data_IF_146582459760
#
_entry.id   IF_146582459760
#
_cell.length_a   1.000
_cell.length_b   1.000
_cell.length_c   1.000
_cell.angle_alpha   90.00
_cell.angle_beta   90.00
_cell.angle_gamma   90.00
#
_symmetry.space_group_name_H-M   'P 1'
#
loop_
_entity.id
_entity.type
_entity.pdbx_description
1 polymer ?
#
# COMPACT_ATOMS: atom_id res chain seq x y z
N UNK A 1 -78.72 -40.26 3.70
CA UNK A 1 -78.20 -39.42 2.91
C UNK A 1 -77.32 -38.56 3.94
N UNK A 2 -75.87 -39.04 4.38
CA UNK A 2 -75.62 -38.21 5.23
C UNK A 2 -74.06 -38.33 4.27
N UNK A 3 -73.47 -36.81 4.34
CA UNK A 3 -72.21 -36.02 3.73
C UNK A 3 -71.82 -35.42 5.31
N UNK A 4 -71.21 -36.27 6.26
CA UNK A 4 -70.00 -36.08 6.81
C UNK A 4 -69.18 -36.79 7.68
N UNK A 5 -67.97 -36.24 6.98
CA UNK A 5 -67.30 -35.11 6.70
C UNK A 5 -65.86 -35.50 6.37
N UNK A 6 -65.28 -35.20 5.60
CA UNK A 6 -63.55 -35.30 4.79
C UNK A 6 -63.25 -34.80 4.34
N UNK A 7 -63.01 -33.52 4.27
CA UNK A 7 -62.86 -32.31 2.90
C UNK A 7 -61.72 -31.09 3.67
N UNK A 8 -62.05 -31.43 5.08
CA UNK A 8 -61.33 -30.19 6.01
C UNK A 8 -59.75 -30.60 6.32
N UNK A 9 -58.82 -31.25 5.76
CA UNK A 9 -57.47 -31.69 6.06
C UNK A 9 -56.10 -31.65 4.90
N UNK A 10 -57.07 -30.97 4.21
CA UNK A 10 -56.07 -30.91 2.81
C UNK A 10 -55.95 -29.74 2.03
N UNK A 11 -55.52 -28.63 2.31
CA UNK A 11 -55.02 -27.24 1.91
C UNK A 11 -53.85 -26.49 1.91
N UNK A 12 -53.81 -26.71 3.04
CA UNK A 12 -51.90 -26.19 3.47
C UNK A 12 -50.70 -27.53 3.81
N UNK A 13 -51.20 -28.30 3.63
CA UNK A 13 -49.77 -29.41 3.74
C UNK A 13 -48.38 -28.62 2.83
N UNK A 14 -47.95 -27.28 4.11
CA UNK A 14 -46.66 -27.03 3.15
C UNK A 14 -45.55 -28.32 3.71
N UNK A 15 -45.19 -29.06 2.86
CA UNK A 15 -44.02 -30.50 2.79
C UNK A 15 -42.79 -29.74 2.22
N UNK A 16 -42.80 -28.79 2.82
CA UNK A 16 -41.26 -27.95 2.23
C UNK A 16 -40.72 -29.58 2.95
N UNK A 17 -39.83 -29.92 2.33
CA UNK A 17 -38.93 -30.81 2.99
C UNK A 17 -37.98 -30.09 4.42
N UNK A 18 -38.02 -29.86 5.20
CA UNK A 18 -37.44 -28.65 6.50
C UNK A 18 -35.79 -29.79 6.47
N UNK A 19 -35.63 -30.98 5.83
CA UNK A 19 -34.59 -31.28 5.88
C UNK A 19 -33.58 -30.81 4.63
N UNK A 20 -33.80 -31.09 3.87
CA UNK A 20 -33.22 -30.18 2.29
C UNK A 20 -33.08 -28.70 3.02
N UNK A 21 -34.29 -27.79 3.74
CA UNK A 21 -34.18 -26.59 3.16
C UNK A 21 -33.01 -26.40 4.34
N UNK A 22 -32.85 -27.28 5.43
CA UNK A 22 -31.15 -27.27 6.53
C UNK A 22 -30.24 -27.25 6.07
N UNK A 23 -30.23 -28.43 5.13
CA UNK A 23 -29.49 -28.78 4.28
C UNK A 23 -28.45 -27.20 3.60
N UNK A 24 -29.75 -26.88 2.79
CA UNK A 24 -29.39 -25.92 2.05
C UNK A 24 -28.84 -24.34 2.82
N UNK A 25 -29.42 -24.17 4.21
CA UNK A 25 -28.74 -23.18 4.72
C UNK A 25 -27.43 -23.67 5.36
N UNK A 26 -27.72 -24.64 6.25
CA UNK A 26 -26.11 -24.72 6.10
C UNK A 26 -24.75 -25.01 5.57
N UNK A 27 -25.14 -25.04 4.10
CA UNK A 27 -24.72 -24.62 2.96
C UNK A 27 -24.46 -23.84 2.68
N UNK A 28 -25.16 -23.00 2.84
CA UNK A 28 -24.68 -21.29 2.00
C UNK A 28 -24.10 -20.61 3.19
N UNK A 29 -24.26 -20.69 4.92
CA UNK A 29 -23.70 -20.46 6.14
C UNK A 29 -22.07 -20.76 6.09
N UNK A 30 -21.87 -22.61 5.89
CA UNK A 30 -20.47 -22.58 6.26
C UNK A 30 -19.87 -22.81 4.42
N UNK A 31 -20.00 -22.38 3.75
CA UNK A 31 -19.13 -22.62 2.48
C UNK A 31 -19.42 -21.26 1.81
N UNK A 32 -20.65 -20.82 1.48
CA UNK A 32 -20.90 -19.49 0.34
C UNK A 32 -20.47 -18.70 1.22
N UNK A 33 -21.24 -17.96 2.04
CA UNK A 33 -20.84 -17.11 2.70
C UNK A 33 -19.50 -17.18 3.46
N UNK A 34 -18.57 -17.23 3.73
CA UNK A 34 -17.24 -17.13 3.87
C UNK A 34 -16.46 -17.20 2.32
N UNK A 35 -16.97 -17.69 1.45
CA UNK A 35 -16.15 -17.60 0.40
C UNK A 35 -16.75 -16.18 -0.02
N UNK A 36 -17.61 -15.47 0.01
CA UNK A 36 -18.17 -14.35 -0.19
C UNK A 36 -17.22 -13.33 0.42
N UNK A 37 -17.24 -13.86 1.66
CA UNK A 37 -16.56 -12.27 2.67
C UNK A 37 -14.93 -12.63 2.10
N UNK A 38 -14.30 -13.88 2.13
CA UNK A 38 -12.65 -14.01 1.30
C UNK A 38 -12.98 -13.10 -0.17
N UNK A 39 -13.55 -13.46 -0.62
CA UNK A 39 -13.62 -12.49 -1.65
C UNK A 39 -13.89 -11.32 -1.39
N UNK A 40 -14.53 -10.53 -1.03
CA UNK A 40 -14.73 -9.08 -0.75
C UNK A 40 -13.52 -9.23 -0.16
N UNK A 41 -13.13 -9.37 0.80
CA UNK A 41 -11.99 -8.66 1.82
C UNK A 41 -10.87 -8.74 0.75
N UNK A 42 -10.54 -9.93 0.13
CA UNK A 42 -9.70 -9.48 -1.18
C UNK A 42 -9.67 -8.57 -2.59
N UNK A 43 -10.88 -8.28 -2.73
CA UNK A 43 -10.73 -7.53 -3.60
C UNK A 43 -11.21 -5.80 -3.07
N UNK A 44 -11.32 -5.91 -1.58
CA UNK A 44 -11.34 -4.44 -1.05
C UNK A 44 -9.25 -4.22 -0.97
N UNK A 45 -8.95 -5.40 -0.70
CA UNK A 45 -7.07 -5.19 -0.35
C UNK A 45 -6.74 -4.95 -1.87
N UNK A 46 -7.26 -5.76 -2.65
CA UNK A 46 -6.54 -5.19 -4.54
C UNK A 46 -7.28 -3.59 -4.48
N UNK A 47 -8.40 -3.18 -4.49
CA UNK A 47 -8.53 -1.79 -4.89
C UNK A 47 -7.46 -0.69 -4.20
N UNK A 48 -7.35 -0.96 -2.50
CA UNK A 48 -6.90 -0.74 -1.77
C UNK A 48 -5.14 0.06 -2.49
N UNK A 49 -4.18 -1.59 -3.01
CA UNK A 49 -2.98 -1.66 -3.50
C UNK A 49 -3.38 -0.79 -4.27
N UNK A 50 -4.04 -0.75 -5.77
CA UNK A 50 -3.93 0.02 -7.01
C UNK A 50 -4.37 1.57 -6.63
N UNK A 51 -4.81 2.44 -5.17
CA UNK A 51 -5.32 3.17 -5.47
C UNK A 51 -3.91 3.95 -4.59
N UNK A 52 -2.94 3.06 -3.72
CA UNK A 52 -2.07 3.40 -3.07
C UNK A 52 -0.94 3.56 -4.21
N UNK A 53 -0.83 2.63 -4.96
CA UNK A 53 0.11 2.83 -6.52
C UNK A 53 -0.49 3.68 -7.17
N UNK A 54 -1.59 4.70 -7.32
CA UNK A 54 -1.77 5.45 -7.76
C UNK A 54 -1.39 6.89 -7.17
N UNK A 55 -1.66 6.67 -5.88
CA UNK A 55 -1.45 8.11 -4.50
C UNK A 55 -0.01 8.12 -4.40
N UNK A 56 0.89 7.00 -4.30
CA UNK A 56 2.67 6.78 -4.62
C UNK A 56 3.10 7.67 -6.30
N UNK A 57 2.32 7.03 -6.87
CA UNK A 57 2.58 7.28 -8.43
C UNK A 57 2.97 9.50 -8.64
N UNK A 58 1.55 9.56 -8.34
CA UNK A 58 1.27 10.79 -8.53
C UNK A 58 1.77 12.05 -7.25
N UNK A 59 1.90 11.15 -5.76
CA UNK A 59 2.68 12.25 -4.92
C UNK A 59 3.85 12.19 -4.60
N UNK A 60 4.93 10.74 -5.31
CA UNK A 60 6.21 10.28 -5.11
C UNK A 60 6.92 10.79 -6.13
N UNK A 61 8.06 11.42 -6.11
CA UNK A 61 9.43 11.30 -7.17
C UNK A 61 10.05 10.15 -7.25
N UNK A 62 9.76 9.01 -7.64
CA UNK A 62 10.26 7.76 -7.91
C UNK A 62 11.49 7.68 -7.99
N UNK A 63 12.15 7.05 -7.40
CA UNK A 63 13.87 6.98 -8.20
C UNK A 63 14.20 5.02 -8.39
N UNK A 64 12.88 4.94 -9.16
CA UNK A 64 13.00 3.02 -9.19
C UNK A 64 11.67 2.23 -9.36
N UNK A 65 11.09 1.46 -9.85
CA UNK A 65 10.37 0.55 -9.55
C UNK A 65 9.86 -0.45 -8.30
N UNK A 66 11.30 0.09 -7.89
CA UNK A 66 11.48 -1.11 -6.37
C UNK A 66 10.26 -0.61 -5.43
N UNK A 67 10.13 0.80 -5.14
CA UNK A 67 8.81 1.08 -4.58
C UNK A 67 7.95 0.71 -4.71
N UNK A 68 7.30 0.88 -6.09
CA UNK A 68 6.09 0.18 -6.31
C UNK A 68 5.99 -1.20 -6.12
N UNK A 69 6.76 -1.93 -6.75
CA UNK A 69 7.26 -3.28 -6.10
C UNK A 69 6.74 -3.81 -5.25
N UNK A 70 7.18 -3.33 -4.21
CA UNK A 70 7.61 -3.57 -2.79
C UNK A 70 6.09 -3.34 -2.18
N UNK A 71 5.01 -2.80 -2.56
CA UNK A 71 3.52 -3.12 -2.05
C UNK A 71 3.47 -4.36 -2.52
N UNK A 72 2.62 -4.83 -1.62
CA UNK A 72 2.27 -6.34 -1.72
C UNK A 72 0.57 -6.30 -1.28
N UNK A 73 -0.06 -7.49 -1.59
CA UNK A 73 -1.14 -7.74 -0.66
C UNK A 73 -1.14 -9.45 -0.27
N UNK A 74 -1.53 -9.42 1.40
CA UNK A 74 -1.17 -10.86 1.25
C UNK A 74 -3.64 -11.40 1.85
N UNK A 75 -3.54 -12.21 0.63
CA UNK A 75 -4.98 -12.28 0.31
C UNK A 75 -5.61 -13.40 1.16
N UNK A 76 -6.55 -13.67 1.75
CA UNK A 76 -7.23 -13.90 2.59
C UNK A 76 -7.55 -15.54 1.53
N UNK A 77 -7.26 -16.59 2.22
CA UNK A 77 -7.78 -17.43 2.19
C UNK A 77 -9.11 -18.06 2.43
N UNK A 78 -10.00 -18.99 1.79
CA UNK A 78 -11.21 -19.97 2.48
C UNK A 78 -10.45 -20.88 3.15
N UNK A 79 -10.72 -21.79 4.00
CA UNK A 79 -10.51 -23.00 4.88
C UNK A 79 -11.58 -23.05 5.23
N UNK A 80 -12.41 -24.64 5.09
CA UNK A 80 -13.60 -24.79 5.70
C UNK A 80 -13.26 -25.09 7.59
N UNK A 81 -14.13 -24.56 8.64
CA UNK A 81 -14.27 -24.53 9.57
C UNK A 81 -13.18 -23.40 10.38
N UNK A 82 -12.60 -22.35 9.55
CA UNK A 82 -12.60 -20.97 10.23
C UNK A 82 -13.38 -20.10 10.00
N UNK A 83 -13.06 -19.27 11.01
CA UNK A 83 -14.14 -18.26 11.83
C UNK A 83 -14.35 -16.84 10.91
N UNK A 84 -15.08 -16.41 10.67
CA UNK A 84 -15.68 -15.06 9.86
C UNK A 84 -15.11 -14.07 10.53
N UNK A 85 -14.39 -14.08 11.32
CA UNK A 85 -13.80 -13.04 12.52
C UNK A 85 -12.54 -13.12 12.14
N UNK A 86 -11.70 -13.97 11.87
CA UNK A 86 -10.55 -14.57 11.09
C UNK A 86 -10.60 -14.09 9.81
N UNK A 87 -11.11 -14.02 8.94
CA UNK A 87 -11.31 -13.72 7.66
C UNK A 87 -10.75 -12.29 7.23
N UNK A 88 -9.59 -12.37 7.18
CA UNK A 88 -8.72 -10.60 6.76
C UNK A 88 -8.06 -10.83 5.91
N UNK A 89 -7.44 -9.94 4.96
CA UNK A 89 -6.56 -9.66 3.92
C UNK A 89 -5.54 -8.38 3.97
N UNK A 90 -4.58 -8.44 3.98
CA UNK A 90 -3.39 -7.26 4.40
C UNK A 90 -3.44 -6.33 3.15
N UNK A 91 -2.77 -5.42 2.81
CA UNK A 91 -1.84 -4.58 2.27
C UNK A 91 -1.26 -4.04 2.98
N UNK A 92 0.30 -3.85 2.29
CA UNK A 92 1.61 -3.37 3.20
C UNK A 92 2.53 -3.16 2.30
N UNK A 93 3.54 -2.99 2.21
CA UNK A 93 5.20 -3.05 2.49
C UNK A 93 6.06 -3.63 2.83
N UNK A 94 7.11 -4.22 1.46
CA UNK A 94 8.29 -4.49 1.98
C UNK A 94 9.35 -3.36 2.12
N UNK A 95 9.33 -2.31 1.53
CA UNK A 95 9.94 -0.94 1.62
C UNK A 95 10.22 -0.81 3.20
N UNK A 96 11.43 -0.51 3.85
CA UNK A 96 11.65 0.06 5.14
C UNK A 96 11.21 1.61 4.95
N UNK A 97 11.39 2.00 4.27
CA UNK A 97 11.28 3.71 3.73
C UNK A 97 9.58 4.09 3.83
N UNK A 98 8.80 3.58 3.29
CA UNK A 98 7.34 3.57 3.23
C UNK A 98 6.64 3.75 4.28
N UNK A 99 6.73 3.29 5.52
CA UNK A 99 6.15 3.83 7.02
C UNK A 99 6.30 4.82 7.40
N UNK A 100 7.63 5.00 7.04
CA UNK A 100 8.30 6.58 7.43
C UNK A 100 7.13 8.01 6.86
N UNK A 101 7.29 7.29 5.18
CA UNK A 101 6.44 7.94 4.01
C UNK A 101 4.71 8.28 4.90
N UNK A 102 4.37 7.35 5.19
CA UNK A 102 3.08 7.17 6.02
C UNK A 102 2.67 7.91 6.79
N UNK A 103 3.62 7.63 8.37
CA UNK A 103 2.95 8.29 9.55
C UNK A 103 4.24 10.06 9.60
N UNK A 104 4.79 9.95 8.05
CA UNK A 104 6.63 11.14 8.68
C UNK A 104 7.14 10.43 10.08
N UNK A 105 8.34 11.70 9.86
CA UNK A 105 9.19 10.97 10.88
C UNK A 105 10.32 11.78 10.90
N UNK A 106 11.23 11.42 11.24
CA UNK A 106 13.01 12.46 11.46
C UNK A 106 14.08 11.48 11.05
N UNK A 107 14.76 11.22 9.88
CA UNK A 107 15.62 10.42 9.07
C UNK A 107 16.96 10.95 9.96
N UNK A 108 17.49 10.58 10.48
CA UNK A 108 19.09 11.11 11.21
C UNK A 108 19.70 10.13 10.35
N UNK A 109 21.12 11.11 10.01
CA UNK A 109 22.59 10.70 9.48
C UNK A 109 22.74 9.15 10.49
N UNK A 110 23.07 8.10 9.45
CA UNK A 110 24.28 6.97 10.17
C UNK A 110 25.58 7.25 10.03
N UNK A 111 26.18 7.28 10.86
CA UNK A 111 27.96 7.79 10.64
C UNK A 111 27.88 8.64 10.29
N UNK A 112 27.73 9.50 10.67
CA UNK A 112 27.51 11.06 9.75
C UNK A 112 27.65 11.24 8.38
N UNK A 113 26.80 9.72 7.99
CA UNK A 113 26.97 10.48 6.12
C UNK A 113 24.80 10.04 6.01
N UNK A 114 24.44 11.08 5.42
CA UNK A 114 23.43 11.13 4.75
C UNK A 114 23.38 10.81 3.21
N UNK A 115 22.37 10.21 3.07
CA UNK A 115 23.05 9.40 1.32
C UNK A 115 22.60 10.38 0.75
N UNK A 116 23.22 10.96 -0.13
CA UNK A 116 23.54 12.56 -1.36
C UNK A 116 22.94 11.87 -2.57
N UNK A 117 21.50 12.18 -2.88
CA UNK A 117 21.09 12.30 -3.74
C UNK A 117 21.17 13.49 -4.85
N UNK A 118 22.51 14.05 -5.26
CA UNK A 118 22.33 15.12 -6.05
C UNK A 118 22.91 14.62 -7.64
N UNK A 119 21.69 15.22 -7.86
CA UNK A 119 21.19 15.12 -9.71
C UNK A 119 22.74 15.54 -10.55
N UNK A 120 23.21 16.86 -10.02
CA UNK A 120 24.26 17.42 -10.47
C UNK A 120 25.57 16.57 -10.23
N UNK A 121 25.81 15.86 -9.44
CA UNK A 121 26.57 14.48 -9.14
C UNK A 121 26.64 13.29 -9.90
N UNK A 122 25.65 13.09 -10.48
CA UNK A 122 24.86 12.43 -12.01
C UNK A 122 24.61 12.63 -13.56
N UNK A 123 25.28 13.94 -13.32
CA UNK A 123 24.84 14.90 -14.53
C UNK A 123 23.78 14.87 -14.90
N UNK A 124 22.99 15.01 -14.12
CA UNK A 124 21.43 15.26 -14.23
C UNK A 124 20.71 13.86 -14.62
N UNK A 125 20.92 12.07 -14.60
CA UNK A 125 20.81 10.96 -14.84
C UNK A 125 20.98 10.56 -13.33
N UNK A 126 19.43 10.53 -12.53
CA UNK A 126 19.08 10.24 -11.56
C UNK A 126 19.66 8.94 -11.16
N UNK A 127 19.20 7.92 -12.47
CA UNK A 127 19.91 6.79 -12.32
C UNK A 127 20.85 6.29 -12.41
N UNK A 128 22.00 6.84 -12.36
CA UNK A 128 23.34 6.39 -12.93
C UNK A 128 24.13 6.64 -11.43
N UNK A 129 25.25 6.01 -10.88
CA UNK A 129 25.72 5.89 -9.77
C UNK A 129 26.32 7.50 -9.75
N UNK A 130 26.99 7.93 -8.34
CA UNK A 130 27.57 8.97 -8.47
C UNK A 130 29.17 8.61 -8.85
N UNK A 131 30.15 8.92 -9.59
CA UNK A 131 31.28 8.41 -10.08
C UNK A 131 32.08 8.26 -8.65
N UNK A 132 33.18 7.65 -8.79
CA UNK A 132 34.23 8.10 -7.46
C UNK A 132 34.16 8.75 -7.19
N UNK A 133 35.31 10.00 -8.07
CA UNK A 133 35.48 11.21 -7.59
C UNK A 133 34.78 12.12 -6.98
N UNK A 134 33.12 12.01 -7.79
CA UNK A 134 32.34 12.94 -6.95
C UNK A 134 31.91 12.52 -5.70
N UNK A 135 31.83 11.22 -4.78
CA UNK A 135 31.68 10.39 -3.97
C UNK A 135 32.06 11.47 -2.64
N UNK A 136 31.66 11.59 -1.51
CA UNK A 136 31.79 12.52 -0.91
C UNK A 136 33.36 11.74 0.10
N UNK A 137 33.65 11.03 0.91
CA UNK A 137 34.91 10.56 0.39
C UNK A 137 36.13 10.96 0.20
N UNK A 138 35.58 11.81 -1.58
CA UNK A 138 37.04 11.89 -2.30
C UNK A 138 36.81 13.41 -2.50
N UNK A 139 35.88 14.10 -1.73
CA UNK A 139 35.78 15.31 -2.18
C UNK A 139 36.81 16.01 -1.47
N UNK A 140 37.34 17.25 -2.21
CA UNK A 140 38.42 18.08 -1.70
C UNK A 140 37.84 19.09 -1.05
N UNK A 141 38.30 20.22 -0.06
CA UNK A 141 38.24 21.30 0.97
C UNK A 141 38.09 22.48 -0.61
N UNK A 142 37.36 23.85 -0.42
CA UNK A 142 38.16 24.71 -1.58
C UNK A 142 39.46 24.89 -1.38
N UNK A 143 39.58 25.23 -2.85
CA UNK A 143 41.28 25.36 -3.51
C UNK A 143 41.68 24.30 -4.14
N UNK A 144 41.11 22.91 -3.47
CA UNK A 144 41.64 21.42 -3.51
C UNK A 144 41.69 21.65 -5.54
N UNK A 145 42.87 22.03 -6.11
CA UNK A 145 42.59 21.54 -7.70
C UNK A 145 42.04 20.68 -8.11
N UNK A 146 40.79 20.45 -9.07
CA UNK A 146 40.28 19.28 -9.86
C UNK A 146 38.96 18.97 -9.03
N UNK A 147 38.58 19.13 -7.97
CA UNK A 147 37.22 18.53 -7.54
C UNK A 147 36.14 19.35 -8.05
N UNK A 148 35.26 18.91 -8.78
CA UNK A 148 33.95 19.90 -9.23
C UNK A 148 32.97 19.94 -8.02
N UNK A 149 32.99 19.12 -6.75
CA UNK A 149 32.15 19.41 -5.13
C UNK A 149 33.34 19.52 -4.42
N UNK A 150 33.33 20.36 -3.68
CA UNK A 150 34.51 20.18 -2.34
C UNK A 150 33.02 21.15 -0.83
N UNK A 151 34.10 20.82 -0.09
CA UNK A 151 33.34 21.22 1.21
C UNK A 151 33.16 22.72 1.58
N UNK A 152 32.39 23.44 1.74
CA UNK A 152 32.83 24.43 2.41
C UNK A 152 32.08 25.23 3.55
N UNK A 153 32.35 25.59 4.11
CA UNK A 153 31.70 26.41 5.33
C UNK A 153 31.21 27.36 4.87
N UNK A 154 29.82 28.13 4.31
CA UNK A 154 29.14 29.48 3.66
C UNK A 154 29.46 30.61 5.14
N UNK A 155 30.07 31.91 4.41
CA UNK A 155 29.75 32.93 5.24
C UNK A 155 28.89 32.73 6.89
N UNK A 156 27.53 32.50 6.79
CA UNK A 156 27.06 32.28 8.23
C UNK A 156 27.11 30.86 8.42
N UNK A 157 28.09 30.27 8.69
CA UNK A 157 28.63 28.90 9.75
C UNK A 157 28.15 27.87 8.90
N UNK A 158 27.29 27.65 8.24
CA UNK A 158 26.86 26.39 7.24
C UNK A 158 27.50 25.76 6.80
N UNK A 159 28.03 24.42 7.25
CA UNK A 159 28.52 23.64 6.36
C UNK A 159 27.63 22.83 5.28
N UNK A 160 28.14 22.83 3.92
CA UNK A 160 27.37 22.31 2.61
C UNK A 160 28.36 21.66 1.93
N UNK A 161 27.74 21.38 0.73
CA UNK A 161 28.36 20.73 -0.27
C UNK A 161 28.32 22.19 -1.58
N UNK A 162 28.99 22.48 -2.04
CA UNK A 162 28.75 23.22 -3.04
C UNK A 162 29.34 22.39 -4.66
N UNK A 163 29.29 23.43 -5.30
CA UNK A 163 29.86 22.92 -6.91
C UNK A 163 30.05 24.58 -7.68
N UNK A 164 31.62 24.54 -8.22
CA UNK A 164 31.42 25.91 -9.10
C UNK A 164 30.79 25.45 -10.42
N UNK A 165 29.81 26.91 -10.69
CA UNK A 165 29.44 26.58 -12.56
C UNK A 165 30.16 27.62 -12.76
N UNK A 166 30.85 27.71 -13.51
CA UNK A 166 31.83 28.36 -14.09
C UNK A 166 32.80 29.16 -13.53
N UNK A 167 33.78 30.13 -13.94
CA UNK A 167 34.80 30.48 -13.03
C UNK A 167 34.65 31.20 -11.77
N UNK A 168 33.29 31.63 -11.86
CA UNK A 168 32.83 32.88 -10.57
C UNK A 168 31.87 32.26 -9.70
N UNK A 169 31.04 31.39 -9.93
CA UNK A 169 29.74 31.14 -9.25
C UNK A 169 29.89 29.70 -8.33
N UNK A 170 29.66 30.18 -7.31
CA UNK A 170 29.54 28.96 -6.61
C UNK A 170 28.32 28.68 -5.78
N UNK A 171 27.85 27.05 -5.99
CA UNK A 171 26.15 26.86 -5.88
C UNK A 171 26.10 26.01 -4.73
N UNK A 172 25.52 26.04 -3.74
CA UNK A 172 25.21 25.25 -2.70
C UNK A 172 24.38 23.73 -3.49
N UNK A 173 24.58 22.77 -3.37
CA UNK A 173 24.50 21.74 -3.48
C UNK A 173 23.91 21.42 -2.62
N UNK A 174 24.39 20.92 -1.65
CA UNK A 174 23.21 20.69 -0.15
C UNK A 174 23.96 21.39 1.38
N UNK A 175 23.27 21.24 1.58
CA UNK A 175 23.27 21.44 3.57
C UNK A 175 23.98 20.36 4.19
N UNK A 176 24.85 20.40 4.70
CA UNK A 176 25.16 19.20 5.50
C UNK A 176 25.46 19.47 7.15
N UNK A 177 24.67 20.83 7.64
CA UNK A 177 25.08 21.35 9.02
C UNK A 177 23.68 20.67 9.68
N UNK A 178 22.48 19.60 8.91
CA UNK A 178 21.61 19.42 9.11
C UNK A 178 22.06 18.01 9.57
N UNK A 179 22.16 17.13 10.41
CA UNK A 179 22.52 15.98 10.21
C UNK A 179 21.03 15.18 10.47
N UNK A 180 19.79 15.83 10.17
CA UNK A 180 18.23 14.81 10.43
C UNK A 180 18.02 16.14 9.18
N UNK A 181 16.58 15.39 8.56
CA UNK A 181 15.46 16.03 8.53
C UNK A 181 14.39 15.29 8.57
N UNK A 182 13.24 16.37 8.50
CA UNK A 182 12.08 15.68 8.96
C UNK A 182 11.21 15.39 7.84
N UNK A 183 10.75 13.84 7.58
CA UNK A 183 9.74 14.02 6.56
C UNK A 183 8.28 14.39 6.93
N UNK A 184 7.58 14.93 6.10
CA UNK A 184 6.20 15.30 6.86
C UNK A 184 4.95 13.55 5.93
N UNK A 185 4.40 13.51 6.76
CA UNK A 185 3.13 11.84 6.79
C UNK A 185 2.82 12.29 4.81
N UNK A 186 2.84 11.59 4.13
CA UNK A 186 2.05 11.57 2.78
C UNK A 186 0.64 11.10 2.97
N UNK A 187 0.52 9.98 4.10
CA UNK A 187 -1.19 9.23 3.95
C UNK A 187 -1.22 8.20 2.70
N UNK A 188 0.14 8.02 2.21
CA UNK A 188 -0.32 7.34 1.00
C UNK A 188 -1.23 6.06 1.37
N UNK A 189 -1.35 5.27 2.46
CA UNK A 189 -1.68 4.47 2.78
C UNK A 189 -3.20 4.22 3.31
N UNK A 190 -3.20 5.60 4.38
CA UNK A 190 -4.47 5.53 5.23
C UNK A 190 -4.78 6.42 4.22
N UNK A 191 -4.94 6.67 3.23
CA UNK A 191 -6.02 7.77 2.33
C UNK A 191 -6.85 6.44 1.13
N UNK A 192 -5.54 5.10 1.05
CA UNK A 192 -6.00 4.13 0.07
C UNK A 192 -7.21 3.39 1.09
N UNK A 193 -6.83 3.09 2.21
CA UNK A 193 -7.73 1.84 3.02
C UNK A 193 -8.66 2.60 3.15
N UNK A 194 -8.90 3.59 4.06
CA UNK A 194 -10.04 4.91 4.35
C UNK A 194 -11.07 4.90 3.61
N UNK A 195 -10.64 4.90 2.10
CA UNK A 195 -11.94 4.68 0.98
C UNK A 195 -12.64 3.21 1.03
N UNK A 196 -11.74 1.96 0.85
CA UNK A 196 -12.31 0.60 1.09
C UNK A 196 -12.86 0.25 2.45
N UNK A 197 -12.31 0.78 3.95
CA UNK A 197 -13.65 0.76 4.71
C UNK A 197 -14.60 1.33 4.86
N UNK A 198 -15.22 1.69 4.09
CA UNK A 198 -16.44 2.58 3.87
C UNK A 198 -17.42 1.38 3.85
N UNK A 199 -18.30 1.57 4.79
CA UNK A 199 -19.63 0.42 5.26
C UNK A 199 -20.08 -0.10 3.89
N UNK A 200 -20.56 1.16 2.54
CA UNK A 200 -21.31 1.27 1.54
C UNK A 200 -20.30 0.60 0.75
N UNK A 201 -19.12 0.82 0.49
CA UNK A 201 -18.38 -0.03 -0.68
C UNK A 201 -18.03 -1.43 -0.13
N UNK A 202 -17.53 -1.59 0.99
CA UNK A 202 -17.91 -3.31 1.26
C UNK A 202 -19.10 -4.03 1.56
N UNK A 203 -20.07 -3.29 1.63
CA UNK A 203 -21.18 -3.67 1.06
C UNK A 203 -21.96 -4.60 -0.56
N UNK A 204 -21.36 -2.87 -1.08
CA UNK A 204 -21.65 -3.28 -2.55
C UNK A 204 -20.50 -4.64 -3.21
N UNK A 205 -19.64 -4.63 -2.73
CA UNK A 205 -18.58 -5.63 -3.54
C UNK A 205 -19.05 -7.11 -2.75
N UNK A 206 -19.35 -7.26 -1.56
CA UNK A 206 -20.26 -8.39 -0.89
C UNK A 206 -21.36 -8.60 -1.41
N UNK A 207 -22.24 -7.55 -1.72
CA UNK A 207 -23.88 -8.46 -2.37
C UNK A 207 -23.10 -8.65 -4.12
N UNK A 208 -22.39 -8.32 -4.49
CA UNK A 208 -22.06 -8.68 -5.62
C UNK A 208 -21.31 -10.10 -5.85
N UNK A 209 -20.18 -10.14 -4.57
CA UNK A 209 -19.60 -11.31 -4.55
C UNK A 209 -20.65 -12.75 -4.01
N UNK A 210 -21.68 -12.21 -2.94
CA UNK A 210 -22.97 -12.81 -2.51
C UNK A 210 -23.45 -13.62 -3.45
N UNK A 211 -24.26 -12.49 -4.17
CA UNK A 211 -25.14 -12.87 -5.37
C UNK A 211 -24.50 -13.93 -6.21
N UNK A 212 -23.49 -14.10 -6.64
CA UNK A 212 -22.27 -14.99 -7.39
C UNK A 212 -21.98 -16.25 -7.07
N UNK A 213 -22.14 -16.01 -5.58
CA UNK A 213 -22.08 -17.24 -5.09
C UNK A 213 -23.32 -18.24 -5.37
N UNK A 214 -24.54 -17.61 -4.79
CA UNK A 214 -25.70 -18.12 -4.59
C UNK A 214 -26.22 -18.20 -5.77
N UNK A 215 -25.83 -17.92 -7.00
CA UNK A 215 -26.11 -18.47 -8.18
C UNK A 215 -25.50 -19.80 -8.60
N UNK A 216 -24.27 -20.37 -7.82
CA UNK A 216 -24.08 -21.33 -7.99
C UNK A 216 -24.48 -22.70 -7.61
N UNK A 217 -25.57 -22.46 -6.26
CA UNK A 217 -26.31 -23.42 -6.17
C UNK A 217 -27.76 -23.49 -7.17
N UNK A 218 -27.80 -22.08 -7.67
CA UNK A 218 -29.28 -22.32 -8.06
C UNK A 218 -29.35 -22.92 -9.64
N UNK A 219 -27.92 -23.35 -9.96
CA UNK A 219 -27.16 -24.20 -11.22
C UNK A 219 -27.25 -25.59 -11.25
N UNK A 220 -26.81 -26.34 -9.60
CA UNK A 220 -27.34 -27.47 -9.52
C UNK A 220 -28.73 -28.28 -8.48
#
# INVERSE_FOLDING_TARGET
MSYTGDMAKSMFSITTDVKAWTRKMNRVNKELLPRAIVATVNTAAKGSLARSLKIIRDDFTLRNEYTKKSLIIWKSKYKPGRSIDRINAQVGTKSPSLPIQETGGTIRARRKKIPVPTLAGRRGKWRKPIPPALRMNRMGEIGTEGSKFFFMTSPGGKKGIFTRKGKKKIVKVRDISRRSYRIRPTKWHSKSTEYFRKRGTLERIFIHHAKRQLAKIAKK
#
